data_IF_289509518917
#
_entry.id   IF_289509518917
#
_cell.length_a   1.000
_cell.length_b   1.000
_cell.length_c   1.000
_cell.angle_alpha   90.00
_cell.angle_beta   90.00
_cell.angle_gamma   90.00
#
_symmetry.space_group_name_H-M   'P 1'
#
loop_
_entity.id
_entity.type
_entity.pdbx_description
1 polymer ?
#
# COMPACT_ATOMS: atom_id res chain seq x y z
N UNK A 1 3.11 17.98 -19.39
CA UNK A 1 2.09 19.57 -19.03
C UNK A 1 1.85 20.15 -20.57
N UNK A 2 0.75 20.48 -20.63
CA UNK A 2 0.42 21.27 -21.90
C UNK A 2 1.06 22.53 -21.64
N UNK A 3 2.46 23.33 -22.16
CA UNK A 3 2.61 24.09 -21.98
C UNK A 3 2.09 25.18 -22.71
N UNK A 4 1.09 26.17 -22.42
CA UNK A 4 0.74 27.41 -23.52
C UNK A 4 1.44 28.81 -23.18
N UNK A 5 2.44 28.63 -24.33
CA UNK A 5 3.30 30.07 -24.03
C UNK A 5 2.05 31.36 -23.78
N UNK A 6 1.61 32.20 -22.90
CA UNK A 6 1.46 33.32 -22.46
C UNK A 6 0.89 33.34 -21.32
N UNK A 7 1.16 34.56 -21.26
CA UNK A 7 1.49 35.65 -19.83
C UNK A 7 0.00 35.83 -18.64
N UNK A 8 -0.88 34.86 -19.80
CA UNK A 8 -2.38 34.87 -18.99
C UNK A 8 -2.56 34.09 -17.62
N UNK A 9 -3.25 34.39 -16.71
CA UNK A 9 -3.68 34.05 -14.97
C UNK A 9 -4.15 32.54 -15.65
N UNK A 10 -4.36 32.27 -17.02
CA UNK A 10 -5.75 30.95 -17.24
C UNK A 10 -4.68 29.90 -17.44
N UNK A 11 -3.59 29.95 -17.88
CA UNK A 11 -2.80 28.69 -17.98
C UNK A 11 -2.59 27.83 -16.81
N UNK A 12 -2.85 28.20 -15.35
CA UNK A 12 -2.72 27.80 -14.59
C UNK A 12 -4.57 27.00 -13.98
N UNK A 13 -5.20 27.78 -14.40
CA UNK A 13 -6.69 27.88 -13.92
C UNK A 13 -7.18 26.77 -14.59
N UNK A 14 -6.87 26.85 -15.86
CA UNK A 14 -7.55 25.69 -17.03
C UNK A 14 -6.75 23.85 -16.53
N UNK A 15 -5.58 24.34 -15.79
CA UNK A 15 -4.97 22.74 -15.63
C UNK A 15 -5.91 22.35 -14.22
N UNK A 16 -6.11 23.29 -13.29
CA UNK A 16 -7.00 23.46 -12.33
C UNK A 16 -8.47 22.83 -12.39
N UNK A 17 -9.14 23.41 -13.45
CA UNK A 17 -10.54 22.59 -13.88
C UNK A 17 -9.99 21.32 -14.19
N UNK A 18 -9.46 21.17 -15.15
CA UNK A 18 -9.30 19.61 -15.54
C UNK A 18 -9.13 19.02 -15.03
N UNK A 19 -8.62 18.80 -14.12
CA UNK A 19 -8.21 18.25 -12.32
C UNK A 19 -9.52 18.10 -11.92
N UNK A 20 -10.84 18.61 -11.55
CA UNK A 20 -12.05 18.32 -11.29
C UNK A 20 -12.96 17.65 -12.11
N UNK A 21 -12.42 17.14 -13.11
CA UNK A 21 -13.22 16.66 -14.23
C UNK A 21 -13.20 15.41 -14.22
N UNK A 22 -12.42 14.81 -13.40
CA UNK A 22 -11.81 13.25 -13.08
C UNK A 22 -12.96 12.75 -11.78
N UNK A 23 -12.83 14.02 -10.42
CA UNK A 23 -14.07 13.77 -9.64
C UNK A 23 -15.83 13.36 -10.20
N UNK A 24 -15.95 14.27 -10.96
CA UNK A 24 -17.12 14.82 -11.39
C UNK A 24 -17.62 12.90 -12.57
N UNK A 25 -16.49 12.82 -13.00
CA UNK A 25 -16.96 11.23 -13.85
C UNK A 25 -16.87 10.51 -12.22
N UNK A 26 -16.31 10.18 -11.37
CA UNK A 26 -16.51 9.00 -10.50
C UNK A 26 -17.90 9.60 -9.71
N UNK A 27 -18.24 10.77 -8.81
CA UNK A 27 -19.42 10.90 -8.56
C UNK A 27 -20.85 10.59 -9.27
N UNK A 28 -20.76 10.65 -10.60
CA UNK A 28 -21.63 10.18 -12.05
C UNK A 28 -21.75 9.01 -12.06
N UNK A 29 -20.40 7.85 -11.26
CA UNK A 29 -20.27 6.72 -11.55
C UNK A 29 -20.91 5.98 -10.60
N UNK A 30 -20.40 6.72 -9.61
CA UNK A 30 -21.10 5.99 -8.03
C UNK A 30 -22.73 5.52 -8.25
N UNK A 31 -23.55 5.96 -9.09
CA UNK A 31 -24.65 5.57 -9.22
C UNK A 31 -24.82 3.80 -10.45
N UNK A 32 -24.01 3.94 -10.84
CA UNK A 32 -24.09 2.30 -11.64
C UNK A 32 -23.71 1.36 -10.55
N UNK A 33 -22.88 1.92 -9.68
CA UNK A 33 -21.51 0.82 -8.80
C UNK A 33 -22.33 0.16 -7.86
N UNK A 34 -22.93 -1.52 -8.03
CA UNK A 34 -23.76 -1.47 -6.71
C UNK A 34 -23.13 -1.97 -5.19
N UNK A 35 -23.85 -2.13 -4.50
CA UNK A 35 -23.54 -1.83 -3.06
C UNK A 35 -22.68 -2.90 -2.79
N UNK A 36 -21.26 -2.83 -1.90
CA UNK A 36 -20.73 -4.33 -1.42
C UNK A 36 -21.74 -5.22 -0.36
N UNK A 37 -21.64 -6.17 -0.98
CA UNK A 37 -22.23 -7.43 -0.51
C UNK A 37 -21.96 -7.38 1.45
N UNK A 38 -21.16 -7.11 1.82
CA UNK A 38 -20.55 -6.97 3.19
C UNK A 38 -21.48 -6.27 4.05
N UNK A 39 -22.06 -4.87 3.35
CA UNK A 39 -22.66 -4.02 3.91
C UNK A 39 -23.87 -4.16 3.68
N UNK A 40 -24.52 -4.79 2.72
CA UNK A 40 -25.69 -5.09 2.79
C UNK A 40 -26.42 -5.75 3.38
N UNK A 41 -25.47 -7.05 3.92
CA UNK A 41 -25.74 -8.07 4.91
C UNK A 41 -25.70 -7.12 6.28
N UNK A 42 -24.96 -6.23 6.66
CA UNK A 42 -25.23 -5.38 7.50
C UNK A 42 -25.99 -4.71 8.12
N UNK A 43 -26.71 -4.54 6.64
CA UNK A 43 -27.87 -3.53 6.91
C UNK A 43 -29.30 -4.99 6.69
N UNK A 44 -29.11 -5.84 6.76
CA UNK A 44 -29.88 -6.88 6.89
C UNK A 44 -30.50 -7.40 5.37
N UNK A 45 -30.03 -6.66 4.22
CA UNK A 45 -30.32 -6.87 3.18
C UNK A 45 -29.70 -8.11 2.24
N UNK A 46 -30.02 -9.26 2.69
CA UNK A 46 -28.94 -10.68 2.50
C UNK A 46 -29.65 -11.09 0.73
N UNK A 47 -30.49 -10.93 0.88
CA UNK A 47 -31.21 -11.23 -0.50
C UNK A 47 -30.41 -10.37 -1.64
N UNK A 48 -30.73 -9.03 -1.57
CA UNK A 48 -29.52 -8.79 -2.34
C UNK A 48 -28.47 -8.76 -2.14
N UNK A 49 -27.91 -8.79 -1.26
CA UNK A 49 -25.99 -9.46 -1.05
C UNK A 49 -26.05 -10.65 -1.41
N UNK A 50 -27.13 -11.55 -1.93
CA UNK A 50 -26.95 -12.55 -2.59
C UNK A 50 -26.81 -13.39 -4.05
N UNK A 51 -27.64 -11.96 -4.56
CA UNK A 51 -28.05 -11.49 -5.99
C UNK A 51 -26.45 -10.69 -6.76
N UNK A 52 -26.03 -9.26 -5.79
CA UNK A 52 -24.78 -9.21 -6.15
C UNK A 52 -23.69 -10.12 -6.31
N UNK A 53 -23.64 -11.36 -5.25
CA UNK A 53 -22.37 -11.94 -5.46
C UNK A 53 -22.75 -13.08 -6.58
N UNK A 54 -24.04 -13.43 -7.04
CA UNK A 54 -24.04 -14.39 -7.98
C UNK A 54 -23.81 -14.06 -8.90
N UNK A 55 -24.49 -12.42 -8.76
CA UNK A 55 -23.98 -11.95 -10.68
C UNK A 55 -22.56 -11.57 -10.99
N UNK A 56 -21.93 -11.64 -9.90
CA UNK A 56 -20.33 -11.15 -9.93
C UNK A 56 -19.02 -12.14 -10.29
N UNK A 57 -19.69 -13.33 -9.05
CA UNK A 57 -18.95 -14.46 -9.18
C UNK A 57 -19.33 -15.86 -9.64
N UNK A 58 -20.67 -15.89 -10.17
CA UNK A 58 -20.98 -17.52 -10.70
C UNK A 58 -22.18 -16.86 -12.13
N UNK A 59 -21.90 -15.63 -12.38
CA UNK A 59 -23.04 -15.13 -13.62
C UNK A 59 -24.26 -15.29 -13.69
N UNK A 60 -24.61 -14.92 -12.14
CA UNK A 60 -26.18 -14.98 -11.82
C UNK A 60 -26.78 -16.40 -11.31
N UNK A 61 -25.61 -17.64 -11.14
CA UNK A 61 -26.30 -18.50 -10.39
C UNK A 61 -26.27 -18.26 -9.02
N UNK A 62 -27.21 -18.05 -8.66
CA UNK A 62 -27.54 -18.17 -6.96
C UNK A 62 -26.92 -19.70 -6.02
N UNK A 63 -27.34 -20.69 -7.04
CA UNK A 63 -27.23 -21.88 -6.19
C UNK A 63 -25.68 -22.26 -6.13
N UNK A 64 -24.79 -21.81 -6.71
CA UNK A 64 -23.11 -22.00 -6.59
C UNK A 64 -22.65 -22.30 -5.67
N UNK A 65 -21.69 -23.11 -4.97
CA UNK A 65 -21.55 -23.18 -3.88
C UNK A 65 -20.28 -22.57 -3.57
N UNK A 66 -20.16 -21.67 -4.60
CA UNK A 66 -18.71 -21.00 -4.07
C UNK A 66 -19.97 -19.47 -3.33
N UNK A 67 -20.62 -19.01 -4.00
CA UNK A 67 -21.68 -18.33 -3.50
C UNK A 67 -21.98 -18.16 -2.08
N UNK A 68 -22.93 -19.50 -2.29
CA UNK A 68 -23.22 -19.87 -0.72
C UNK A 68 -22.26 -19.75 0.35
N UNK A 69 -20.51 -20.25 -0.02
CA UNK A 69 -19.39 -20.50 0.72
C UNK A 69 -19.12 -18.90 1.47
N UNK A 70 -19.11 -18.10 0.40
CA UNK A 70 -18.74 -16.70 0.68
C UNK A 70 -20.10 -16.16 1.36
N UNK A 71 -21.09 -16.16 1.37
CA UNK A 71 -22.41 -15.54 2.14
C UNK A 71 -22.35 -16.03 3.32
N UNK A 72 -22.07 -17.61 3.53
CA UNK A 72 -22.09 -18.11 5.12
C UNK A 72 -20.63 -17.77 5.78
N UNK A 73 -19.68 -16.98 5.44
CA UNK A 73 -18.66 -16.34 5.50
C UNK A 73 -19.09 -14.85 6.27
N UNK A 74 -19.11 -14.24 5.09
CA UNK A 74 -20.07 -13.20 5.30
C UNK A 74 -20.83 -12.91 6.26
N UNK A 75 -21.91 -13.52 6.70
CA UNK A 75 -22.71 -13.78 7.55
C UNK A 75 -21.94 -13.57 8.91
N UNK A 76 -21.27 -14.84 8.93
CA UNK A 76 -20.58 -15.40 9.92
C UNK A 76 -19.44 -13.97 10.73
N UNK A 77 -18.96 -13.16 9.61
CA UNK A 77 -18.11 -12.22 10.27
C UNK A 77 -18.87 -10.81 10.41
N UNK A 78 -20.03 -10.70 9.79
CA UNK A 78 -21.08 -9.66 10.46
C UNK A 78 -21.77 -10.30 11.99
N UNK A 79 -21.60 -11.48 12.07
CA UNK A 79 -22.78 -11.72 13.18
C UNK A 79 -21.64 -11.65 14.47
N UNK A 80 -20.48 -12.09 14.27
CA UNK A 80 -19.06 -11.65 15.20
C UNK A 80 -18.87 -10.43 15.27
N UNK A 81 -19.00 -8.89 14.69
CA UNK A 81 -19.25 -8.06 14.71
C UNK A 81 -20.82 -7.48 15.09
N UNK A 82 -21.64 -7.77 15.39
CA UNK A 82 -23.11 -7.37 16.10
C UNK A 82 -22.70 -7.58 17.42
N UNK A 83 -22.29 -9.14 17.59
CA UNK A 83 -21.72 -9.45 19.18
C UNK A 83 -20.64 -8.47 19.82
N UNK A 84 -19.50 -8.14 18.80
CA UNK A 84 -18.67 -7.35 19.25
C UNK A 84 -18.56 -5.72 19.21
N UNK A 85 -19.81 -4.85 19.96
CA UNK A 85 -20.54 -4.10 19.31
C UNK A 85 -19.40 -2.69 19.88
N UNK A 86 -18.20 -2.39 19.71
CA UNK A 86 -17.32 -1.67 20.27
C UNK A 86 -16.54 -1.25 19.33
N UNK A 87 -17.21 -0.24 18.41
CA UNK A 87 -16.64 0.50 16.97
C UNK A 87 -16.23 1.86 17.47
N UNK A 88 -15.67 1.93 19.29
CA UNK A 88 -14.55 2.77 19.17
C UNK A 88 -13.49 2.99 19.29
N UNK A 89 -12.89 3.85 18.73
CA UNK A 89 -11.20 4.29 18.43
C UNK A 89 -10.39 3.78 19.39
N UNK A 90 -10.75 3.56 20.34
CA UNK A 90 -10.20 2.72 22.42
C UNK A 90 -9.96 1.20 21.59
N UNK A 91 -10.75 0.57 20.61
CA UNK A 91 -10.95 -1.10 20.15
C UNK A 91 -9.64 -1.41 19.84
N UNK A 92 -8.84 -0.14 18.94
CA UNK A 92 -7.72 -0.82 18.64
C UNK A 92 -6.57 -1.06 19.81
N UNK A 93 -7.01 -0.33 21.03
CA UNK A 93 -6.24 -0.74 22.07
C UNK A 93 -6.39 -1.52 22.97
N UNK A 94 -7.77 -2.05 22.68
CA UNK A 94 -7.85 -3.11 23.77
C UNK A 94 -7.35 -4.27 23.38
N UNK A 95 -7.10 -5.61 22.29
CA UNK A 95 -6.74 -6.49 21.97
C UNK A 95 -5.56 -5.93 21.88
N UNK A 96 -4.09 -7.12 21.87
CA UNK A 96 -2.95 -7.34 21.64
C UNK A 96 -2.68 -7.51 20.35
N UNK A 97 -3.60 -8.22 19.08
CA UNK A 97 -3.84 -8.42 17.95
C UNK A 97 -3.84 -6.66 17.36
N UNK A 98 -4.61 -6.35 18.14
CA UNK A 98 -5.21 -5.03 17.53
C UNK A 98 -4.35 -3.41 17.73
N UNK A 99 -3.29 -3.82 18.62
CA UNK A 99 -2.10 -2.89 19.03
C UNK A 99 -1.65 -2.84 17.83
N UNK A 100 -1.11 -4.32 17.42
CA UNK A 100 0.09 -4.72 16.39
C UNK A 100 -0.73 -4.24 14.91
N UNK A 101 -1.72 -4.66 14.57
CA UNK A 101 -2.28 -3.87 13.96
C UNK A 101 -2.46 -2.53 13.50
N UNK A 102 -2.71 -1.64 14.65
CA UNK A 102 -2.44 -0.66 14.78
C UNK A 102 -0.78 0.06 14.57
N UNK A 103 -0.17 -0.49 14.98
CA UNK A 103 1.70 -0.64 14.62
C UNK A 103 2.00 -0.68 13.76
N UNK A 104 1.10 -1.91 12.82
CA UNK A 104 1.43 -2.35 11.05
C UNK A 104 0.81 -0.58 9.97
N UNK A 105 -0.23 -0.10 10.47
CA UNK A 105 -1.06 0.93 9.71
C UNK A 105 -0.23 2.04 9.52
N UNK A 106 0.51 2.50 11.01
CA UNK A 106 1.00 3.53 10.89
C UNK A 106 2.19 3.35 9.97
N UNK A 107 3.53 2.28 10.61
CA UNK A 107 4.16 2.21 9.72
C UNK A 107 4.09 1.95 8.18
N UNK A 108 3.09 1.51 7.68
CA UNK A 108 2.99 1.28 6.45
C UNK A 108 2.02 2.83 6.11
N UNK A 109 1.92 3.62 6.63
CA UNK A 109 1.03 5.16 6.37
C UNK A 109 2.68 5.91 6.06
N UNK A 110 3.70 5.73 7.07
CA UNK A 110 4.90 6.46 7.24
C UNK A 110 6.02 6.28 6.28
N UNK A 111 6.08 4.81 6.18
CA UNK A 111 6.72 4.45 5.11
C UNK A 111 6.84 4.79 3.60
N UNK A 112 5.90 5.09 2.94
CA UNK A 112 4.94 5.78 1.78
C UNK A 112 5.91 7.02 1.52
N UNK A 113 5.51 7.81 2.74
CA UNK A 113 6.16 8.96 2.18
C UNK A 113 7.78 9.12 3.01
N UNK A 114 8.04 8.54 3.67
CA UNK A 114 9.58 8.18 4.26
C UNK A 114 10.16 7.66 3.60
N UNK A 115 10.11 6.67 2.65
CA UNK A 115 10.60 5.84 2.07
C UNK A 115 11.98 6.62 1.18
N UNK A 116 11.87 8.33 0.87
CA UNK A 116 12.73 9.35 0.04
C UNK A 116 11.93 9.57 -1.08
N UNK A 117 10.85 9.13 -1.69
CA UNK A 117 9.91 9.91 -3.12
C UNK A 117 10.11 11.34 -2.97
N UNK A 118 9.93 11.60 -1.90
CA UNK A 118 10.01 13.47 -1.69
C UNK A 118 11.15 14.44 -2.04
N UNK A 119 12.42 13.51 -1.26
CA UNK A 119 13.67 14.02 -2.10
C UNK A 119 14.07 13.75 -3.28
N UNK A 120 13.82 12.46 -3.89
CA UNK A 120 13.89 11.95 -5.25
C UNK A 120 13.00 13.47 -6.16
N UNK A 121 12.36 13.87 -6.15
CA UNK A 121 11.26 14.30 -6.73
C UNK A 121 12.08 15.48 -6.14
N UNK A 122 12.11 16.48 -5.52
CA UNK A 122 13.29 17.65 -5.28
C UNK A 122 14.32 17.83 -5.89
N UNK A 123 14.96 16.58 -5.80
CA UNK A 123 16.47 16.43 -6.55
C UNK A 123 16.41 16.72 -8.16
N UNK A 124 15.77 15.71 -8.50
CA UNK A 124 15.18 15.47 -10.00
C UNK A 124 15.75 16.74 -11.18
N UNK A 125 15.05 17.97 -10.93
CA UNK A 125 15.26 19.06 -11.40
C UNK A 125 16.37 20.31 -10.99
N UNK A 126 17.45 19.91 -9.75
CA UNK A 126 18.61 20.59 -9.70
C UNK A 126 19.63 19.97 -10.34
N UNK A 127 19.63 18.53 -10.35
CA UNK A 127 20.41 17.17 -10.71
C UNK A 127 20.54 17.59 -12.74
N UNK A 128 18.81 17.72 -13.12
CA UNK A 128 18.84 17.78 -14.39
C UNK A 128 19.73 19.32 -14.84
N UNK A 129 19.15 20.08 -14.19
CA UNK A 129 19.80 21.89 -14.57
C UNK A 129 21.81 21.29 -14.44
N UNK A 130 22.07 20.63 -13.57
CA UNK A 130 23.79 20.84 -13.37
C UNK A 130 24.25 19.51 -14.23
N UNK A 131 23.44 18.62 -14.87
CA UNK A 131 23.63 18.29 -16.17
C UNK A 131 23.51 18.88 -17.42
N UNK A 132 23.39 20.48 -17.39
CA UNK A 132 23.22 21.04 -18.34
C UNK A 132 21.80 21.16 -19.29
N UNK A 133 20.40 20.47 -18.91
CA UNK A 133 19.38 20.53 -19.14
C UNK A 133 18.20 21.05 -18.25
N UNK A 134 18.47 22.53 -18.97
CA UNK A 134 18.17 24.25 -18.43
C UNK A 134 16.70 24.30 -19.16
N UNK A 135 16.24 23.85 -20.43
CA UNK A 135 15.61 23.38 -21.21
C UNK A 135 13.97 23.51 -20.44
N UNK A 136 13.24 23.95 -19.78
CA UNK A 136 11.80 23.39 -19.72
C UNK A 136 11.18 22.68 -20.16
N UNK A 137 11.29 22.82 -21.57
CA UNK A 137 10.19 21.80 -21.98
C UNK A 137 11.35 20.22 -22.06
N UNK A 138 12.44 20.05 -22.47
CA UNK A 138 12.72 18.47 -22.28
C UNK A 138 12.98 18.78 -20.79
N UNK A 139 13.15 19.33 -19.64
CA UNK A 139 12.69 18.71 -18.19
C UNK A 139 11.12 18.23 -17.78
N UNK A 140 10.48 18.90 -18.64
CA UNK A 140 9.03 18.96 -18.55
C UNK A 140 8.90 17.80 -19.64
N UNK A 141 9.53 17.10 -20.97
CA UNK A 141 9.69 16.09 -21.43
C UNK A 141 10.23 14.57 -20.28
N UNK A 142 11.10 14.79 -19.64
CA UNK A 142 11.72 13.79 -19.05
C UNK A 142 10.59 13.86 -17.83
N UNK A 143 10.37 14.67 -17.11
CA UNK A 143 8.90 14.67 -15.93
C UNK A 143 7.83 13.40 -16.20
N UNK A 144 7.71 13.83 -17.87
CA UNK A 144 6.45 13.01 -18.29
C UNK A 144 7.09 11.70 -19.02
N UNK A 145 8.23 11.25 -19.03
CA UNK A 145 8.48 9.93 -19.42
C UNK A 145 9.08 9.61 -17.41
N UNK A 146 9.06 10.17 -16.73
CA UNK A 146 9.53 9.36 -15.50
C UNK A 146 7.81 8.94 -14.88
N UNK A 147 6.91 10.10 -15.37
CA UNK A 147 6.04 9.51 -14.77
C UNK A 147 4.53 8.40 -15.91
N UNK A 148 5.54 8.09 -16.86
CA UNK A 148 4.99 7.01 -18.00
C UNK A 148 5.91 5.45 -17.37
N UNK A 149 6.34 5.63 -16.81
CA UNK A 149 7.41 4.83 -16.23
C UNK A 149 7.22 4.10 -14.78
N UNK A 150 6.84 5.54 -14.36
CA UNK A 150 5.92 5.20 -12.74
C UNK A 150 4.64 4.36 -13.58
N UNK A 151 3.93 4.66 -14.23
CA UNK A 151 2.82 3.99 -14.40
C UNK A 151 3.19 2.49 -14.89
N UNK A 152 4.01 2.33 -16.00
CA UNK A 152 4.15 0.58 -16.17
C UNK A 152 4.35 0.30 -14.88
N UNK A 153 5.48 0.49 -13.93
CA UNK A 153 6.00 -0.48 -12.79
C UNK A 153 4.91 -0.50 -12.26
N UNK A 154 3.42 0.31 -12.35
CA UNK A 154 2.69 0.63 -10.73
C UNK A 154 2.00 -1.00 -11.33
N UNK A 155 1.65 -0.99 -12.77
CA UNK A 155 0.88 -2.25 -13.62
C UNK A 155 1.45 -3.27 -13.35
N UNK A 156 2.59 -3.44 -13.16
CA UNK A 156 3.62 -4.53 -13.27
C UNK A 156 3.24 -5.56 -11.67
N UNK A 157 3.88 -3.88 -10.98
CA UNK A 157 3.77 -4.32 -9.36
C UNK A 157 2.30 -4.66 -8.80
N UNK A 158 0.98 -4.35 -9.36
CA UNK A 158 0.08 -4.75 -8.91
C UNK A 158 -0.25 -6.45 -9.53
N UNK A 159 0.24 -6.82 -11.03
CA UNK A 159 0.19 -8.29 -11.43
C UNK A 159 0.91 -9.08 -10.61
N UNK A 160 2.27 -8.53 -10.45
CA UNK A 160 3.10 -9.35 -9.11
C UNK A 160 2.55 -9.77 -7.97
N UNK A 161 1.66 -9.05 -7.61
CA UNK A 161 1.29 -9.13 -5.64
C UNK A 161 0.87 -10.27 -5.68
N UNK A 162 -0.05 -10.97 -6.67
CA UNK A 162 -0.66 -12.42 -6.22
C UNK A 162 0.43 -13.55 -6.63
N UNK A 163 1.37 -13.11 -7.35
CA UNK A 163 2.28 -14.01 -7.88
C UNK A 163 3.45 -13.99 -6.49
N UNK A 164 3.75 -13.21 -5.90
CA UNK A 164 5.38 -12.91 -5.17
C UNK A 164 4.47 -13.06 -3.55
N UNK A 165 3.68 -12.58 -3.27
CA UNK A 165 2.90 -12.40 -1.96
C UNK A 165 3.44 -11.07 -1.52
N UNK A 166 2.49 -10.58 -0.21
CA UNK A 166 2.82 -9.38 0.23
C UNK A 166 3.89 -9.06 0.70
N UNK A 167 4.29 -9.85 1.48
CA UNK A 167 5.67 -9.59 2.52
C UNK A 167 7.34 -9.92 1.84
N UNK A 168 6.94 -10.85 0.89
CA UNK A 168 8.63 -11.07 0.16
C UNK A 168 8.44 -9.47 -0.71
N UNK A 169 7.25 -8.96 -1.29
CA UNK A 169 7.66 -7.95 -2.32
C UNK A 169 8.00 -6.44 -1.52
N UNK A 170 7.41 -6.62 -0.23
CA UNK A 170 7.84 -5.44 1.03
C UNK A 170 9.19 -5.74 1.14
N UNK A 171 9.93 -6.65 1.48
CA UNK A 171 11.14 -6.85 1.70
C UNK A 171 12.15 -7.11 0.51
N UNK A 172 11.60 -7.35 -0.56
CA UNK A 172 12.81 -7.43 -1.93
C UNK A 172 12.86 -5.88 -2.23
N UNK A 173 11.53 -4.81 -2.22
CA UNK A 173 11.63 -4.08 -2.48
C UNK A 173 12.19 -2.96 -1.70
N UNK A 174 12.60 -2.86 -0.18
CA UNK A 174 13.11 -2.29 0.41
C UNK A 174 14.47 -2.68 0.58
N UNK A 175 15.02 -3.84 0.54
CA UNK A 175 16.46 -4.42 0.86
C UNK A 175 16.87 -3.81 -0.48
N UNK A 176 16.25 -4.92 -1.57
CA UNK A 176 17.07 -5.07 -2.90
C UNK A 176 16.79 -4.31 -3.91
N UNK A 177 15.63 -3.17 -3.56
CA UNK A 177 15.47 -1.65 -4.43
C UNK A 177 16.35 -0.68 -4.32
N UNK A 178 15.30 -0.40 -2.99
CA UNK A 178 15.77 1.08 -2.52
C UNK A 178 16.74 1.38 -1.64
N UNK A 179 17.49 0.70 -1.21
CA UNK A 179 18.62 0.63 0.08
C UNK A 179 19.50 0.86 -1.14
N UNK A 180 19.57 0.01 -1.82
CA UNK A 180 20.69 -0.30 -3.00
C UNK A 180 21.01 0.76 -3.74
N UNK A 181 19.73 1.35 -4.02
CA UNK A 181 19.84 2.93 -4.99
C UNK A 181 20.13 4.10 -4.20
N UNK A 182 19.62 3.71 -2.98
CA UNK A 182 20.09 5.26 -1.74
C UNK A 182 21.42 4.95 -1.41
N UNK A 183 22.36 3.91 -1.95
CA UNK A 183 23.65 3.87 -1.09
C UNK A 183 24.71 4.74 -2.56
N UNK A 184 24.13 3.89 -4.12
CA UNK A 184 24.54 4.43 -5.32
C UNK A 184 24.43 6.30 -5.52
N UNK A 185 22.62 6.57 -5.23
CA UNK A 185 22.55 7.57 -5.09
C UNK A 185 23.84 8.47 -4.05
N UNK A 186 23.79 8.06 -2.94
CA UNK A 186 24.82 8.71 -1.97
C UNK A 186 26.13 8.82 -2.23
N UNK A 187 26.74 7.91 -3.09
CA UNK A 187 28.14 7.68 -3.68
C UNK A 187 28.38 8.97 -4.54
N UNK A 188 27.05 8.62 -5.63
CA UNK A 188 27.53 9.63 -6.83
C UNK A 188 27.03 11.02 -6.08
N UNK A 189 26.00 11.00 -5.19
CA UNK A 189 26.02 12.56 -4.43
C UNK A 189 27.13 13.19 -4.31
N UNK A 190 28.22 12.80 -3.22
CA UNK A 190 29.38 12.87 -2.38
C UNK A 190 30.59 12.50 -3.89
N UNK A 191 30.73 11.72 -4.85
CA UNK A 191 31.37 12.54 -5.66
C UNK A 191 31.35 13.36 -6.50
N UNK A 192 30.17 13.99 -6.80
CA UNK A 192 29.69 14.82 -7.75
C UNK A 192 30.01 15.97 -6.65
N UNK A 193 29.58 16.01 -5.23
CA UNK A 193 29.99 17.20 -4.63
C UNK A 193 31.57 17.59 -4.37
N UNK A 194 32.10 16.45 -4.64
CA UNK A 194 33.81 16.33 -4.56
C UNK A 194 34.45 17.34 -5.91
N UNK A 195 34.46 16.44 -7.58
CA UNK A 195 34.51 16.48 -8.61
C UNK A 195 33.94 17.34 -9.61
N UNK A 196 32.84 18.02 -9.14
CA UNK A 196 31.66 18.49 -9.96
C UNK A 196 31.67 18.09 -11.39
N UNK A 197 31.98 16.77 -11.83
CA UNK A 197 32.25 16.23 -13.12
C UNK A 197 30.63 15.88 -13.82
N UNK A 198 30.12 16.51 -14.79
CA UNK A 198 28.71 16.35 -15.50
C UNK A 198 28.07 14.66 -15.47
N UNK A 199 29.07 13.98 -15.89
CA UNK A 199 29.24 12.43 -15.94
C UNK A 199 28.82 12.17 -14.68
N UNK A 200 28.82 12.35 -13.17
CA UNK A 200 28.55 11.61 -12.21
C UNK A 200 26.86 12.25 -11.65
N UNK A 201 26.84 13.42 -12.54
CA UNK A 201 25.06 13.88 -12.49
C UNK A 201 24.18 13.06 -13.61
N UNK A 202 24.61 12.69 -14.70
CA UNK A 202 24.27 12.07 -15.70
C UNK A 202 23.99 10.49 -14.95
N UNK A 203 24.62 9.88 -14.19
CA UNK A 203 24.42 8.86 -13.37
C UNK A 203 23.48 8.74 -12.42
N UNK A 204 23.36 9.83 -11.77
CA UNK A 204 22.19 9.70 -10.98
C UNK A 204 20.80 9.54 -11.40
N UNK A 205 20.65 10.10 -12.78
CA UNK A 205 19.08 9.87 -13.61
C UNK A 205 18.54 8.51 -13.76
N UNK A 206 19.23 7.22 -14.16
CA UNK A 206 18.83 5.87 -14.26
C UNK A 206 18.88 5.31 -12.85
N UNK A 207 19.53 5.99 -11.88
CA UNK A 207 19.28 5.24 -10.62
C UNK A 207 18.05 5.43 -10.05
N UNK A 208 17.94 6.91 -10.48
CA UNK A 208 16.13 8.25 -9.77
C UNK A 208 15.28 7.08 -10.60
N UNK A 209 15.49 6.68 -11.48
CA UNK A 209 14.11 5.82 -12.28
C UNK A 209 14.45 4.28 -11.55
N UNK A 210 15.34 3.71 -11.30
CA UNK A 210 15.38 2.63 -11.02
C UNK A 210 14.58 2.25 -8.94
N UNK A 211 15.11 3.24 -8.44
CA UNK A 211 14.54 3.95 -7.20
C UNK A 211 12.93 3.48 -7.59
N UNK A 212 12.48 4.95 -8.10
CA UNK A 212 11.20 4.61 -8.65
C UNK A 212 10.17 3.62 -8.82
N UNK A 213 11.10 2.82 -10.00
CA UNK A 213 10.36 1.36 -10.09
C UNK A 213 10.41 0.51 -8.79
N UNK A 214 11.22 0.28 -7.89
CA UNK A 214 10.85 -0.36 -6.42
C UNK A 214 10.03 0.24 -5.98
N UNK A 215 9.99 1.27 -5.56
CA UNK A 215 8.54 2.19 -4.90
C UNK A 215 7.48 1.78 -5.33
N UNK A 216 7.04 1.88 -6.74
CA UNK A 216 5.70 2.09 -7.01
C UNK A 216 5.49 0.51 -7.07
N UNK A 217 6.41 -0.42 -7.40
CA UNK A 217 6.39 -1.63 -7.29
C UNK A 217 5.30 -2.05 -5.66
N UNK A 218 5.89 -2.00 -4.74
CA UNK A 218 5.73 -2.22 -3.55
C UNK A 218 4.63 -1.11 -2.70
N UNK A 219 5.48 0.05 -2.38
CA UNK A 219 4.96 0.72 -1.61
C UNK A 219 3.80 1.89 -2.28
N UNK A 220 3.61 1.67 -3.02
CA UNK A 220 2.07 2.28 -3.65
C UNK A 220 0.88 1.79 -3.91
N UNK A 221 1.14 0.13 -4.48
CA UNK A 221 -0.39 -0.67 -4.56
C UNK A 221 -0.50 -1.34 -2.82
N UNK A 222 0.43 -2.23 -2.54
CA UNK A 222 0.22 -2.82 -1.71
C UNK A 222 -0.19 -2.56 0.02
N UNK A 223 0.48 -0.79 0.25
CA UNK A 223 -0.33 -0.63 1.68
C UNK A 223 -1.79 -0.68 1.44
N UNK A 224 -2.65 -0.20 0.54
CA UNK A 224 -3.75 0.02 0.14
C UNK A 224 -4.74 -0.88 0.10
N UNK A 225 -3.94 -2.26 -0.37
CA UNK A 225 -4.39 -3.65 -0.02
C UNK A 225 -4.15 -4.20 1.14
N UNK A 226 -3.44 -3.99 1.72
CA UNK A 226 -3.08 -4.98 2.97
C UNK A 226 -3.08 -4.30 4.60
N UNK A 227 -3.64 -3.07 4.45
CA UNK A 227 -4.52 -2.72 5.38
C UNK A 227 -5.70 -2.85 5.51
N UNK A 228 -6.97 -3.38 4.86
CA UNK A 228 -8.43 -3.83 4.12
C UNK A 228 -7.84 -5.26 5.02
N UNK A 229 -6.86 -5.98 4.54
CA UNK A 229 -7.52 -7.16 4.56
C UNK A 229 -6.75 -7.62 6.37
N UNK A 230 -5.58 -7.01 6.51
CA UNK A 230 -5.26 -7.03 8.04
C UNK A 230 -6.65 -6.51 9.31
N UNK A 231 -7.53 -6.02 9.29
CA UNK A 231 -8.14 -5.44 9.61
C UNK A 231 -9.68 -5.97 9.62
N UNK A 232 -10.64 -5.90 10.64
CA UNK A 232 -11.95 -6.85 10.75
C UNK A 232 -12.47 -5.34 10.08
N UNK A 233 -14.04 -6.20 9.52
CA UNK A 233 -14.92 -5.36 9.03
C UNK A 233 -15.42 -4.20 9.65
N UNK A 234 -15.68 -4.06 11.18
CA UNK A 234 -15.78 -3.48 12.04
C UNK A 234 -14.79 -2.10 11.84
N UNK A 235 -13.49 -1.96 11.92
CA UNK A 235 -12.20 -1.12 11.88
C UNK A 235 -11.74 -1.18 10.70
N UNK A 236 -12.25 -1.72 9.65
CA UNK A 236 -11.26 -1.57 8.56
C UNK A 236 -11.58 0.05 7.87
N UNK A 237 -12.96 0.66 8.24
CA UNK A 237 -12.89 2.30 8.04
C UNK A 237 -12.30 3.03 8.30
N UNK A 238 -11.94 2.51 9.67
CA UNK A 238 -11.43 3.37 10.72
C UNK A 238 -9.34 2.84 10.30
N UNK A 239 -9.27 2.00 10.24
CA UNK A 239 -7.64 1.67 9.81
C UNK A 239 -7.64 2.28 8.48
N UNK A 240 -8.40 2.34 7.41
CA UNK A 240 -7.91 3.33 6.58
C UNK A 240 -8.17 4.69 6.11
N UNK A 241 -8.74 5.24 7.45
CA UNK A 241 -8.74 6.51 7.60
C UNK A 241 -7.26 6.73 8.42
N UNK A 242 -6.74 6.12 9.05
CA UNK A 242 -5.69 6.19 10.25
C UNK A 242 -3.89 6.15 9.24
N UNK A 243 -4.49 4.99 8.49
CA UNK A 243 -3.36 5.23 6.99
C UNK A 243 -3.15 6.34 6.22
N UNK A 244 -4.30 7.03 5.96
CA UNK A 244 -4.39 8.50 5.13
C UNK A 244 -3.93 8.99 6.24
N UNK A 245 -4.15 9.22 7.07
CA UNK A 245 -3.82 10.46 8.34
C UNK A 245 -2.31 10.05 8.42
N UNK A 246 -2.05 9.28 8.75
CA UNK A 246 -0.32 9.01 8.48
C UNK A 246 0.12 9.33 7.82
N UNK A 247 -0.30 8.74 6.52
CA UNK A 247 0.08 9.40 5.06
C UNK A 247 0.55 10.91 4.94
N UNK A 248 -0.96 11.85 5.19
CA UNK A 248 -1.00 13.32 5.48
C UNK A 248 0.12 13.97 6.51
N UNK A 249 0.27 13.13 7.38
CA UNK A 249 1.17 13.62 8.50
C UNK A 249 2.75 13.45 7.89
N UNK A 250 2.74 12.26 7.19
CA UNK A 250 4.08 12.75 7.01
C UNK A 250 4.88 12.88 5.47
N UNK A 251 3.66 13.17 4.90
CA UNK A 251 3.81 14.15 3.60
C UNK A 251 4.11 15.38 4.29
N UNK A 252 3.60 15.93 5.25
CA UNK A 252 3.30 17.06 5.57
C UNK A 252 4.67 17.63 6.13
N UNK A 253 5.57 16.44 6.71
CA UNK A 253 6.15 16.55 7.73
C UNK A 253 7.77 17.04 6.38
N UNK A 254 7.81 16.03 4.84
CA UNK A 254 8.30 16.06 3.95
C UNK A 254 8.34 17.32 3.51
N UNK A 255 6.91 18.31 3.15
CA UNK A 255 7.08 19.49 2.48
C UNK A 255 7.79 20.47 3.11
N UNK A 256 8.37 19.96 4.26
CA UNK A 256 8.38 21.44 5.37
C UNK A 256 9.70 21.51 5.96
N UNK A 257 10.39 19.78 5.81
CA UNK A 257 11.32 19.67 6.63
C UNK A 257 12.78 19.39 5.58
N UNK A 258 12.01 19.07 4.45
CA UNK A 258 12.76 18.37 3.20
C UNK A 258 13.67 19.97 2.87
N UNK A 259 13.09 20.87 2.44
CA UNK A 259 13.63 22.22 1.63
C UNK A 259 14.72 22.68 2.83
N UNK A 260 14.14 22.59 3.91
CA UNK A 260 14.72 23.35 5.22
C UNK A 260 16.37 22.68 5.29
N UNK A 261 16.40 21.32 5.67
CA UNK A 261 17.11 20.26 5.77
C UNK A 261 18.11 20.18 4.84
N UNK A 262 17.82 20.05 3.51
CA UNK A 262 18.49 20.55 2.20
C UNK A 262 19.60 21.89 1.92
N UNK A 263 18.67 22.75 2.57
CA UNK A 263 19.05 24.06 2.18
C UNK A 263 20.66 24.24 3.43
N UNK A 264 20.71 23.14 4.87
CA UNK A 264 21.56 23.19 5.64
C UNK A 264 22.63 22.23 5.59
N UNK A 265 22.14 20.86 4.89
CA UNK A 265 23.16 19.86 5.05
C UNK A 265 23.35 19.24 3.80
N UNK A 266 22.27 19.95 2.68
CA UNK A 266 22.83 19.12 1.51
C UNK A 266 23.33 17.89 0.99
N UNK A 267 23.67 17.11 -0.01
CA UNK A 267 24.28 15.85 0.03
C UNK A 267 23.60 14.83 1.32
N UNK A 268 24.44 15.21 1.87
CA UNK A 268 24.53 14.97 3.10
C UNK A 268 23.05 14.10 3.62
N UNK A 269 21.95 14.77 3.41
CA UNK A 269 20.66 14.34 4.16
C UNK A 269 20.31 12.88 2.90
N UNK A 270 20.74 12.88 2.46
CA UNK A 270 20.77 10.90 1.86
C UNK A 270 21.31 10.55 2.98
N UNK A 271 21.91 10.48 4.06
CA UNK A 271 21.77 9.00 4.42
C UNK A 271 20.63 9.25 6.23
N UNK A 272 20.20 9.95 6.08
CA UNK A 272 19.11 10.42 6.85
C UNK A 272 18.14 9.37 6.28
N UNK A 273 17.65 9.19 4.79
CA UNK A 273 16.81 8.35 4.68
C UNK A 273 17.43 7.09 4.32
N UNK A 274 18.40 6.79 4.03
CA UNK A 274 19.25 5.39 4.31
C UNK A 274 19.31 5.38 5.57
N UNK A 275 19.20 5.76 6.59
CA UNK A 275 19.17 5.61 8.01
C UNK A 275 17.72 4.90 8.36
N UNK A 276 16.56 5.85 7.44
CA UNK A 276 15.14 5.51 7.88
C UNK A 276 15.04 4.04 7.24
N UNK A 277 15.34 3.76 6.13
CA UNK A 277 15.18 2.60 5.48
C UNK A 277 15.80 1.24 5.71
N UNK A 278 16.71 1.39 7.03
CA UNK A 278 17.24 0.05 7.57
C UNK A 278 16.52 -0.14 8.72
N UNK A 279 15.62 1.02 9.13
CA UNK A 279 14.79 1.34 10.38
C UNK A 279 13.56 0.66 9.70
N UNK A 280 12.36 1.08 8.78
CA UNK A 280 11.92 0.42 8.15
C UNK A 280 11.79 -0.83 7.98
N UNK A 281 12.96 -1.47 7.74
CA UNK A 281 13.16 -2.70 7.36
C UNK A 281 12.92 -3.92 7.97
N UNK A 282 14.07 -3.36 9.27
CA UNK A 282 13.78 -4.35 9.90
C UNK A 282 12.66 -4.19 10.80
N UNK A 283 11.75 -3.15 10.76
CA UNK A 283 10.12 -2.87 11.50
C UNK A 283 9.07 -3.75 10.34
N UNK A 284 9.21 -4.02 8.84
CA UNK A 284 8.50 -5.32 7.89
C UNK A 284 9.00 -6.59 8.46
N UNK A 285 10.26 -6.67 8.45
CA UNK A 285 10.80 -7.96 9.06
C UNK A 285 9.99 -8.89 10.20
N UNK A 286 9.71 -7.95 11.08
CA UNK A 286 9.13 -7.99 12.66
C UNK A 286 7.56 -8.06 12.54
N UNK A 287 6.79 -7.08 11.91
CA UNK A 287 5.89 -6.62 11.85
C UNK A 287 4.53 -7.06 11.04
N UNK A 288 5.40 -7.31 9.77
CA UNK A 288 4.45 -7.50 8.28
C UNK A 288 4.30 -8.83 8.58
N UNK A 289 3.09 -9.56 8.31
CA UNK A 289 2.99 -11.17 8.17
C UNK A 289 2.35 -11.41 6.52
N UNK A 290 2.88 -12.41 6.20
CA UNK A 290 2.26 -13.11 4.58
C UNK A 290 0.40 -12.93 4.91
N UNK A 291 -0.27 -12.22 3.69
CA UNK A 291 -1.48 -12.62 3.94
C UNK A 291 -2.07 -13.05 2.71
N UNK A 292 -1.17 -13.68 1.93
CA UNK A 292 -1.52 -14.35 0.12
C UNK A 292 -2.35 -15.62 0.95
N UNK A 293 -3.17 -15.55 -0.29
CA UNK A 293 -3.88 -17.14 -0.60
C UNK A 293 -5.00 -17.43 0.97
N UNK A 294 -4.93 -16.17 1.78
CA UNK A 294 -6.41 -16.31 2.88
C UNK A 294 -7.54 -15.46 2.38
N UNK A 295 -8.49 -15.94 2.75
CA UNK A 295 -9.39 -14.82 2.78
C UNK A 295 -9.39 -13.95 3.28
N UNK A 296 -10.50 -12.63 2.86
CA UNK A 296 -10.20 -11.20 3.84
C UNK A 296 -10.43 -11.72 5.29
N UNK A 297 -11.71 -12.74 6.11
CA UNK A 297 -11.15 -13.06 7.11
C UNK A 297 -10.53 -14.23 7.98
N UNK A 298 -9.87 -14.93 7.47
CA UNK A 298 -8.30 -15.69 8.05
C UNK A 298 -7.50 -14.69 8.07
N UNK A 299 -7.12 -13.46 6.85
CA UNK A 299 -6.21 -12.75 6.85
C UNK A 299 -6.52 -11.58 8.31
N UNK A 300 -7.58 -12.02 8.87
CA UNK A 300 -7.93 -10.92 9.83
C UNK A 300 -7.12 -11.67 11.36
N UNK A 301 -7.26 -13.38 11.25
CA UNK A 301 -6.89 -13.70 12.53
C UNK A 301 -5.44 -13.97 12.50
N UNK A 302 -4.88 -13.04 11.29
CA UNK A 302 -3.35 -13.71 11.19
C UNK A 302 -2.61 -12.92 12.39
N UNK A 303 -2.95 -11.89 12.65
CA UNK A 303 -2.66 -11.53 13.97
C UNK A 303 -2.96 -11.17 15.20
N UNK A 304 -3.96 -12.07 15.25
CA UNK A 304 -4.57 -12.91 16.79
C UNK A 304 -3.45 -13.59 17.77
N UNK A 305 -3.86 -13.93 19.09
CA UNK A 305 -3.07 -14.56 19.79
C UNK A 305 -3.02 -15.92 19.59
N UNK A 306 -1.98 -17.20 19.91
CA UNK A 306 -2.15 -18.49 19.38
C UNK A 306 -3.43 -18.91 19.90
N UNK A 307 -4.08 -18.65 21.00
CA UNK A 307 -5.53 -19.58 21.36
C UNK A 307 -6.43 -19.36 20.63
N UNK A 308 -6.66 -17.68 20.30
CA UNK A 308 -7.67 -17.21 19.44
C UNK A 308 -7.46 -17.60 17.67
N UNK A 309 -6.47 -17.77 17.66
CA UNK A 309 -5.61 -18.19 16.40
C UNK A 309 -6.32 -20.02 15.98
N UNK A 310 -5.80 -20.52 17.02
CA UNK A 310 -6.51 -21.81 17.45
C UNK A 310 -7.56 -21.99 17.51
N UNK A 311 -8.79 -21.66 18.34
CA UNK A 311 -10.00 -21.82 18.00
C UNK A 311 -10.49 -21.15 16.79
N UNK A 312 -9.64 -20.18 15.98
CA UNK A 312 -10.74 -19.81 14.70
C UNK A 312 -10.52 -20.77 13.81
N UNK A 313 -8.99 -21.04 13.27
CA UNK A 313 -8.78 -22.35 12.51
C UNK A 313 -9.50 -23.68 13.18
N UNK A 314 -9.53 -24.18 14.07
CA UNK A 314 -10.64 -25.20 14.05
C UNK A 314 -11.90 -25.07 14.64
N UNK A 315 -12.48 -23.77 14.56
CA UNK A 315 -13.88 -23.39 13.59
C UNK A 315 -14.11 -23.71 12.23
N UNK A 316 -12.83 -23.14 11.73
CA UNK A 316 -13.15 -23.05 9.56
C UNK A 316 -12.82 -24.80 9.21
N UNK A 317 -11.86 -25.59 10.08
CA UNK A 317 -11.77 -26.36 9.49
C UNK A 317 -12.81 -27.75 10.40
N UNK A 318 -13.28 -27.12 11.05
CA UNK A 318 -14.75 -27.80 11.27
C UNK A 318 -16.14 -27.57 10.44
N UNK A 319 -16.08 -26.49 9.88
CA UNK A 319 -17.16 -26.32 8.82
C UNK A 319 -16.17 -27.00 6.75
N UNK A 320 -15.10 -27.53 7.09
CA UNK A 320 -15.02 -28.09 5.76
C UNK A 320 -14.75 -29.63 5.61
N UNK A 321 -14.76 -30.13 7.15
CA UNK A 321 -15.72 -31.64 6.82
C UNK A 321 -16.19 -31.71 8.10
N UNK A 322 -17.60 -32.48 7.82
CA UNK A 322 -18.16 -33.46 8.71
C UNK A 322 -17.31 -34.80 8.67
N UNK A 323 -16.67 -34.46 9.96
CA UNK A 323 -15.70 -36.19 9.92
C UNK A 323 -14.12 -36.56 9.82
N UNK A 324 -13.60 -36.36 9.93
CA UNK A 324 -11.89 -37.45 9.45
C UNK A 324 -11.30 -37.01 10.52
N UNK A 325 -10.43 -38.29 10.82
CA UNK A 325 -9.91 -38.57 12.21
C UNK A 325 -8.46 -37.93 12.63
N UNK A 326 -8.75 -37.45 13.58
CA UNK A 326 -7.71 -36.71 14.63
C UNK A 326 -5.95 -36.52 14.41
N UNK A 327 -5.91 -37.80 13.46
CA UNK A 327 -3.88 -37.93 12.54
C UNK A 327 -3.75 -36.83 12.07
N UNK A 328 -4.59 -36.38 10.59
CA UNK A 328 -3.97 -35.32 9.87
C UNK A 328 -4.06 -34.05 10.28
N UNK A 329 -4.81 -34.09 11.56
CA UNK A 329 -4.72 -32.36 12.34
C UNK A 329 -2.98 -32.26 12.68
N UNK A 330 -2.75 -32.96 13.27
CA UNK A 330 -1.36 -32.61 13.67
C UNK A 330 -0.45 -33.02 12.84
N UNK A 331 -0.16 -33.54 11.98
CA UNK A 331 0.84 -33.21 10.56
C UNK A 331 0.57 -31.89 9.46
N UNK A 332 -0.97 -31.13 9.47
CA UNK A 332 -0.81 -30.24 8.79
C UNK A 332 -0.81 -28.77 9.81
N UNK A 333 -1.19 -28.95 11.66
CA UNK A 333 -0.86 -28.53 12.10
C UNK A 333 1.07 -27.76 12.25
N UNK A 334 1.20 -28.91 11.92
CA UNK A 334 2.76 -28.41 12.01
C UNK A 334 3.85 -28.10 10.81
N UNK A 335 3.11 -28.29 9.70
CA UNK A 335 3.55 -27.22 8.28
C UNK A 335 2.73 -26.20 8.22
N UNK A 336 1.57 -25.19 8.68
CA UNK A 336 1.75 -24.20 9.06
C UNK A 336 2.27 -23.74 10.13
N UNK A 337 2.70 -24.31 11.67
CA UNK A 337 3.70 -23.49 12.40
C UNK A 337 4.91 -23.38 12.18
N UNK A 338 5.36 -24.17 10.84
CA UNK A 338 6.70 -23.76 10.32
C UNK A 338 6.89 -22.81 9.25
N UNK A 339 5.84 -22.56 8.49
CA UNK A 339 5.84 -21.42 7.69
C UNK A 339 5.24 -20.12 8.36
N UNK A 340 5.12 -19.75 9.80
CA UNK A 340 4.92 -18.21 10.53
C UNK A 340 6.23 -17.88 11.00
#
# INVERSE_FOLDING_TARGET
MVYYPGTSSWSWRVLNLIQGFGPVILCLGTWFVPQSPRWLVKNGREEEAHKVLADYHANGDMNDDLVQFEMREIKAAVEIEKVGDQSSWLSFFKNPGNRRRFLVIILLGTVTQWAGNGIISYFLIPVLKTVGITSSTQQTGINGGFSIWSRWCAILGASLVEWTGRRTLFLVSSIGGMLACFVIMLGLSGGYAATKHTSTGLAMVPVIFLFNAFYVIAMTPIPMLYVPEITPLSLRAKAASLLLLSQNCAQSFNQFANPVALAAIGWKYYTVYFGAQIIYFTLFCIFVRETRGLTTEEAAVVYESDETREGALDAAYRQERPESPSGELKEAKEKVTRRA
#
